data_IF_615586901707
#
_entry.id   IF_615586901707
#
_cell.length_a   1.000
_cell.length_b   1.000
_cell.length_c   1.000
_cell.angle_alpha   90.00
_cell.angle_beta   90.00
_cell.angle_gamma   90.00
#
_symmetry.space_group_name_H-M   'P 1'
#
loop_
_entity.id
_entity.type
_entity.pdbx_description
1 polymer ?
#
# COMPACT_ATOMS: atom_id res chain seq x y z
N UNK A 1 1.45 19.95 27.57
CA UNK A 1 2.54 19.90 26.18
C UNK A 1 1.63 19.56 25.37
N UNK A 2 0.41 20.36 24.59
CA UNK A 2 0.51 21.91 23.07
C UNK A 2 0.10 20.73 21.92
N UNK A 3 -1.06 21.04 21.68
CA UNK A 3 -1.68 20.49 20.58
C UNK A 3 -1.37 21.15 19.24
N UNK A 4 -0.74 20.44 18.17
CA UNK A 4 -0.57 21.17 17.02
C UNK A 4 -1.30 20.44 16.00
N UNK A 5 -2.80 20.49 15.47
CA UNK A 5 -3.46 20.29 14.25
C UNK A 5 -2.78 20.91 13.03
N UNK A 6 -1.83 20.03 12.23
CA UNK A 6 -0.92 20.86 10.79
C UNK A 6 -1.79 18.98 10.50
N UNK A 7 -1.91 19.11 8.81
CA UNK A 7 -2.15 17.67 8.66
C UNK A 7 -0.53 17.37 7.73
N UNK A 8 0.27 17.08 8.66
CA UNK A 8 1.69 16.34 8.31
C UNK A 8 1.46 14.78 8.59
N UNK A 9 2.45 14.15 7.46
CA UNK A 9 2.57 13.24 7.66
C UNK A 9 2.81 12.53 8.99
N UNK A 10 2.85 11.62 9.72
CA UNK A 10 2.92 11.48 11.00
C UNK A 10 4.20 10.44 10.92
N UNK A 11 5.80 10.47 10.97
CA UNK A 11 6.76 10.19 10.49
C UNK A 11 6.86 8.78 11.70
N UNK A 12 6.05 7.84 11.69
CA UNK A 12 5.83 6.89 12.78
C UNK A 12 6.98 6.03 12.61
N UNK A 13 7.91 6.49 13.55
CA UNK A 13 9.30 5.56 13.61
C UNK A 13 8.92 4.57 14.65
N UNK A 14 8.07 3.24 13.67
CA UNK A 14 8.40 2.74 15.33
C UNK A 14 9.17 1.95 15.91
N UNK A 15 9.02 2.17 17.48
CA UNK A 15 10.17 1.40 17.92
C UNK A 15 10.42 0.14 18.34
N UNK A 16 11.46 -0.87 17.48
CA UNK A 16 10.52 -2.43 17.90
C UNK A 16 11.78 -2.87 18.98
N UNK A 17 11.00 -2.72 20.04
CA UNK A 17 11.39 -3.18 21.24
C UNK A 17 10.93 -4.51 21.40
N UNK A 18 10.40 -5.46 20.81
CA UNK A 18 10.62 -6.76 20.81
C UNK A 18 10.91 -7.43 19.05
N UNK A 19 12.19 -7.48 19.13
CA UNK A 19 12.39 -8.08 17.86
C UNK A 19 12.63 -9.63 17.60
N UNK A 20 12.80 -10.05 18.87
CA UNK A 20 12.76 -11.32 18.90
C UNK A 20 11.52 -12.27 19.12
N UNK A 21 9.98 -11.84 20.10
CA UNK A 21 9.28 -12.50 19.88
C UNK A 21 8.20 -12.42 18.37
N UNK A 22 8.40 -11.22 18.36
CA UNK A 22 7.68 -10.38 17.49
C UNK A 22 8.12 -11.62 15.56
N UNK A 23 9.17 -12.26 15.81
CA UNK A 23 9.59 -13.08 14.73
C UNK A 23 9.33 -14.31 14.71
N UNK A 24 8.94 -14.25 15.71
CA UNK A 24 8.33 -16.24 16.19
C UNK A 24 7.01 -15.86 15.58
N UNK A 25 6.18 -15.17 16.11
CA UNK A 25 4.39 -14.89 15.58
C UNK A 25 4.56 -14.95 13.95
N UNK A 26 5.28 -13.45 13.69
CA UNK A 26 5.62 -14.05 12.41
C UNK A 26 5.70 -15.33 11.72
N UNK A 27 6.25 -15.70 12.05
CA UNK A 27 6.83 -16.76 11.36
C UNK A 27 6.04 -18.23 11.56
N UNK A 28 4.85 -18.09 12.81
CA UNK A 28 4.16 -19.05 12.86
C UNK A 28 2.73 -18.62 12.29
N UNK A 29 2.55 -17.63 12.13
CA UNK A 29 1.25 -16.91 11.88
C UNK A 29 1.31 -17.41 9.86
N UNK A 30 2.56 -16.65 9.27
CA UNK A 30 3.15 -17.27 7.62
C UNK A 30 2.47 -19.16 7.64
N UNK A 31 3.17 -19.88 8.23
CA UNK A 31 2.89 -21.34 8.47
C UNK A 31 1.34 -21.57 8.25
N UNK A 32 0.59 -21.06 9.08
CA UNK A 32 -0.97 -21.15 9.48
C UNK A 32 -1.54 -20.80 8.74
N UNK A 33 -1.35 -19.40 7.78
CA UNK A 33 -1.63 -19.10 6.68
C UNK A 33 -1.67 -19.37 5.42
N UNK A 34 -0.01 -20.11 5.33
CA UNK A 34 0.12 -21.14 4.12
C UNK A 34 -0.67 -22.25 4.11
N UNK A 35 -1.23 -22.94 5.11
CA UNK A 35 -1.68 -24.03 5.16
C UNK A 35 -3.24 -23.57 4.52
N UNK A 36 -3.90 -22.90 5.44
CA UNK A 36 -5.30 -22.26 5.16
C UNK A 36 -4.97 -22.11 3.93
N UNK A 37 -4.29 -20.97 3.11
CA UNK A 37 -4.35 -20.62 1.43
C UNK A 37 -4.06 -21.81 0.96
N UNK A 38 -3.54 -22.69 0.59
CA UNK A 38 -3.30 -23.85 -0.17
C UNK A 38 -4.72 -25.26 -0.07
N UNK A 39 -5.57 -24.41 1.12
CA UNK A 39 -6.93 -25.64 1.11
C UNK A 39 -7.82 -25.60 0.95
N UNK A 40 -8.12 -23.96 0.74
CA UNK A 40 -9.38 -23.49 0.26
C UNK A 40 -9.41 -21.87 0.01
N UNK A 41 -8.47 -21.66 -0.98
CA UNK A 41 -8.99 -19.92 -1.94
C UNK A 41 -9.66 -20.00 -2.89
N UNK A 42 -10.59 -20.08 -3.31
CA UNK A 42 -11.07 -19.80 -4.86
C UNK A 42 -10.28 -18.60 -5.22
N UNK A 43 -9.50 -18.93 -5.96
CA UNK A 43 -8.95 -17.64 -6.95
C UNK A 43 -9.66 -16.04 -6.81
N UNK A 44 -8.86 -15.60 -6.18
CA UNK A 44 -9.80 -14.54 -5.93
C UNK A 44 -9.88 -13.30 -7.40
N UNK A 45 -11.50 -13.35 -7.46
CA UNK A 45 -11.71 -12.72 -8.86
C UNK A 45 -11.96 -11.22 -8.08
N UNK A 46 -11.44 -10.70 -7.22
CA UNK A 46 -11.75 -9.10 -6.48
C UNK A 46 -10.15 -8.60 -6.78
N UNK A 47 -9.33 -9.75 -7.04
CA UNK A 47 -7.82 -8.90 -6.65
C UNK A 47 -6.57 -9.66 -8.29
N UNK A 48 -7.81 -9.73 -9.45
CA UNK A 48 -7.38 -10.88 -10.39
C UNK A 48 -7.38 -9.18 -11.76
N UNK A 49 -6.58 -9.20 -12.46
CA UNK A 49 -7.19 -8.25 -13.79
C UNK A 49 -6.82 -6.73 -13.60
N UNK A 50 -7.78 -6.15 -13.34
CA UNK A 50 -7.37 -4.85 -13.91
C UNK A 50 -8.03 -4.18 -11.69
N UNK A 51 -8.03 -5.82 -11.14
CA UNK A 51 -8.37 -5.16 -9.72
C UNK A 51 -7.00 -5.85 -9.37
N UNK A 52 -6.10 -6.26 -9.41
CA UNK A 52 -5.03 -6.71 -9.09
C UNK A 52 -3.89 -5.62 -8.62
N UNK A 53 -3.59 -6.27 -6.93
CA UNK A 53 -2.59 -4.82 -6.69
C UNK A 53 -1.62 -4.72 -7.53
N UNK A 54 -1.03 -3.06 -7.64
CA UNK A 54 -0.15 -2.85 -8.21
C UNK A 54 0.98 -2.95 -7.20
N UNK A 55 2.05 -3.78 -7.42
CA UNK A 55 3.33 -4.05 -6.31
C UNK A 55 3.93 -2.81 -6.15
N UNK A 56 4.41 -1.83 -7.01
CA UNK A 56 5.67 -0.43 -6.56
C UNK A 56 3.94 0.47 -6.93
N UNK A 57 4.45 1.67 -5.73
CA UNK A 57 4.03 3.21 -6.33
C UNK A 57 4.53 3.71 -7.21
N UNK A 58 3.91 4.16 -8.27
CA UNK A 58 4.17 4.77 -9.49
C UNK A 58 4.37 6.12 -9.11
N UNK A 59 5.57 6.52 -9.57
CA UNK A 59 6.36 7.93 -9.02
C UNK A 59 5.79 8.80 -9.40
N UNK A 60 5.54 10.08 -9.26
CA UNK A 60 5.32 11.48 -9.84
C UNK A 60 5.70 11.36 -11.07
N UNK A 61 4.29 11.55 -12.18
CA UNK A 61 4.88 11.93 -13.36
C UNK A 61 4.57 13.35 -14.05
N UNK A 62 5.27 13.69 -14.68
CA UNK A 62 5.04 15.20 -15.08
C UNK A 62 4.26 15.11 -16.75
N UNK A 63 3.90 15.67 -17.47
CA UNK A 63 3.30 15.60 -18.63
C UNK A 63 3.45 14.67 -19.48
N UNK A 64 2.29 13.67 -18.83
CA UNK A 64 1.78 12.08 -19.49
C UNK A 64 1.28 12.90 -21.34
N UNK A 65 1.68 11.96 -21.99
CA UNK A 65 1.45 12.15 -23.36
C UNK A 65 -0.11 12.54 -23.66
N UNK A 66 -0.53 13.93 -23.69
CA UNK A 66 -1.81 14.25 -24.74
C UNK A 66 -2.13 13.82 -26.08
N UNK A 67 -3.21 12.87 -26.31
CA UNK A 67 -4.16 13.22 -27.55
C UNK A 67 -4.79 13.80 -27.79
N UNK A 68 -4.95 14.79 -28.64
CA UNK A 68 -5.69 15.97 -28.74
C UNK A 68 -5.25 17.40 -27.61
N UNK A 69 -6.45 18.07 -27.48
CA UNK A 69 -6.20 19.34 -26.83
C UNK A 69 -6.96 19.15 -25.42
N UNK A 70 -6.30 19.51 -24.27
CA UNK A 70 -6.51 19.92 -22.82
C UNK A 70 -7.03 21.56 -22.70
N UNK A 71 -8.48 21.69 -22.00
CA UNK A 71 -8.63 22.71 -21.93
C UNK A 71 -8.11 23.80 -20.74
N UNK A 72 -7.78 24.83 -21.42
CA UNK A 72 -6.88 26.38 -20.76
C UNK A 72 -7.72 25.96 -18.72
N UNK A 73 -8.47 25.65 -18.80
CA UNK A 73 -8.88 25.50 -17.45
C UNK A 73 -8.67 24.68 -16.68
N UNK A 74 -7.79 23.55 -16.78
CA UNK A 74 -7.26 22.02 -16.63
C UNK A 74 -6.20 22.82 -15.61
N UNK A 75 -5.30 23.39 -16.39
CA UNK A 75 -3.47 24.52 -15.93
C UNK A 75 -3.39 24.98 -15.02
N UNK A 76 -4.00 25.14 -13.98
CA UNK A 76 -3.87 25.71 -12.20
C UNK A 76 -3.95 24.77 -11.06
N UNK A 77 -3.22 24.09 -11.00
CA UNK A 77 -2.29 23.51 -10.19
C UNK A 77 -0.96 22.68 -10.19
#
# INVERSE_FOLDING_TARGET
MEKNEEGGWVVVKPNPNKKFGGRAIDWLEKVIVKLMYKSNVPNSHFLSGNFAPIDEETPPSKDLPVKGYLPYSFSFM
#
